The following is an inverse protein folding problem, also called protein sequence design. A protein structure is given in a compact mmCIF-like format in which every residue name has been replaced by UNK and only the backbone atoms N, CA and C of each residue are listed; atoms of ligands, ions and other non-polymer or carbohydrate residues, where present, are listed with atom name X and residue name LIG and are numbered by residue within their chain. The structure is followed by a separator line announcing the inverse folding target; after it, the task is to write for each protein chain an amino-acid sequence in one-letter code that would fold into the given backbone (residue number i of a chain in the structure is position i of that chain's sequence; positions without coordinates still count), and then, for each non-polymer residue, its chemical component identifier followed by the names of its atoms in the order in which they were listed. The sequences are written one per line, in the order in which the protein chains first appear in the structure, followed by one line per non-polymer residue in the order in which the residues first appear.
data_IF_263775421249
#
_entry.id   IF_263775421249
#
_cell.length_a   1.000
_cell.length_b   1.000
_cell.length_c   1.000
_cell.angle_alpha   90.00
_cell.angle_beta   90.00
_cell.angle_gamma   90.00
#
_symmetry.space_group_name_H-M   'P 1'
#
loop_
_entity.id
_entity.type
_entity.pdbx_description
1 polymer ?
#
# COMPACT_ATOMS: atom_id res chain seq x y z
N UNK A 1 2.95 6.72 7.06
CA UNK A 1 3.90 5.91 7.26
C UNK A 1 3.88 4.91 5.85
N UNK A 2 2.41 4.47 5.66
CA UNK A 2 2.57 3.64 4.40
C UNK A 2 2.64 3.98 3.09
N UNK A 3 2.82 5.70 3.02
CA UNK A 3 2.79 6.21 1.75
C UNK A 3 4.67 6.01 1.23
N UNK A 4 5.04 6.38 2.39
CA UNK A 4 6.24 6.05 2.74
C UNK A 4 7.24 5.07 2.50
N UNK A 5 6.49 3.85 2.53
CA UNK A 5 6.69 2.70 1.95
C UNK A 5 6.91 1.99 0.65
N UNK A 6 5.25 2.48 0.13
CA UNK A 6 4.97 2.79 -1.40
C UNK A 6 5.77 3.68 -2.20
N UNK A 7 6.35 4.72 -1.65
CA UNK A 7 7.30 5.80 -2.73
C UNK A 7 8.97 5.15 -2.57
N UNK A 8 9.36 4.52 -1.42
CA UNK A 8 10.41 3.61 -1.56
C UNK A 8 10.73 2.38 -2.70
N UNK A 9 9.43 1.69 -2.82
CA UNK A 9 9.43 0.65 -3.36
C UNK A 9 9.68 0.53 -4.57
N UNK A 10 10.81 1.04 -5.66
CA UNK A 10 10.73 0.84 -7.13
C UNK A 10 10.22 -0.31 -8.14
N UNK A 11 9.59 -0.81 -7.17
CA UNK A 11 7.96 -1.70 -7.91
C UNK A 11 7.64 -1.11 -8.85
N UNK A 12 7.81 -1.21 -10.32
CA UNK A 12 7.01 -0.93 -11.80
C UNK A 12 5.11 -1.41 -11.29
N UNK A 13 5.23 -2.86 -10.91
CA UNK A 13 3.70 -3.39 -10.31
C UNK A 13 3.30 -2.56 -9.08
N UNK A 14 3.97 -1.95 -8.22
CA UNK A 14 3.72 -1.72 -6.87
C UNK A 14 4.18 -2.47 -5.88
N UNK A 15 3.53 -2.68 -4.33
CA UNK A 15 4.02 -3.58 -3.60
C UNK A 15 2.86 -4.11 -2.99
N UNK A 16 2.58 -5.52 -2.23
CA UNK A 16 1.61 -6.21 -2.41
C UNK A 16 1.54 -5.84 -0.96
N UNK A 17 -0.24 -6.00 -0.53
CA UNK A 17 -0.64 -6.27 1.06
C UNK A 17 0.13 -7.06 1.82
N UNK A 18 0.11 -8.39 1.46
CA UNK A 18 1.25 -9.01 2.56
C UNK A 18 2.67 -8.93 2.54
N UNK A 19 3.12 -7.65 1.46
CA UNK A 19 4.44 -7.53 1.49
C UNK A 19 4.56 -6.12 3.02
N UNK A 20 3.62 -5.46 2.68
CA UNK A 20 3.41 -4.47 3.84
C UNK A 20 3.11 -4.88 5.15
N UNK A 21 2.02 -6.23 5.01
CA UNK A 21 1.71 -6.66 6.53
C UNK A 21 3.49 -6.67 6.91
N UNK A 22 4.21 -7.68 6.37
CA UNK A 22 5.50 -8.32 6.54
C UNK A 22 6.27 -7.17 7.05
N UNK A 23 6.46 -5.99 6.44
CA UNK A 23 6.91 -5.23 6.64
C UNK A 23 6.94 -4.13 7.70
N UNK A 24 5.74 -3.52 7.77
CA UNK A 24 5.16 -2.90 8.96
C UNK A 24 5.09 -4.02 10.47
N UNK A 25 4.91 -5.04 10.60
CA UNK A 25 4.97 -5.81 11.67
C UNK A 25 3.71 -5.73 12.07
N UNK A 26 2.14 -5.44 11.15
CA UNK A 26 0.80 -4.38 11.51
C UNK A 26 -0.22 -5.98 11.01
N UNK A 27 -1.43 -6.02 11.76
CA UNK A 27 -2.41 -6.96 11.15
C UNK A 27 -2.89 -6.58 9.63
N UNK A 28 -3.48 -7.22 9.05
CA UNK A 28 -4.07 -7.08 7.97
C UNK A 28 -5.05 -6.05 7.59
N UNK A 29 -6.08 -6.19 8.58
CA UNK A 29 -6.80 -5.49 9.28
C UNK A 29 -6.57 -3.85 9.12
N UNK A 30 -5.46 -3.48 9.57
CA UNK A 30 -5.15 -2.19 10.41
C UNK A 30 -3.95 -1.43 8.90
N UNK A 31 -3.88 -2.65 7.58
CA UNK A 31 -3.61 -2.03 6.35
C UNK A 31 -4.27 -1.87 6.05
N UNK A 32 -5.49 -2.58 5.61
CA UNK A 32 -6.75 -2.61 4.95
C UNK A 32 -7.45 -1.10 5.23
N UNK A 33 -7.37 -0.53 6.04
CA UNK A 33 -7.92 0.14 6.67
C UNK A 33 -7.40 1.46 6.14
N UNK A 34 -5.99 1.24 6.53
CA UNK A 34 -4.78 2.34 6.36
C UNK A 34 -5.04 2.85 4.68
N UNK A 35 -4.90 1.47 3.79
CA UNK A 35 -4.89 1.55 2.81
C UNK A 35 -6.41 2.06 1.76
N UNK A 36 -7.50 1.77 2.63
CA UNK A 36 -8.80 2.64 2.19
C UNK A 36 -8.65 4.32 2.22
N UNK A 37 -8.12 4.89 3.40
CA UNK A 37 -8.08 5.89 3.85
C UNK A 37 -6.96 6.89 2.99
N UNK A 38 -5.85 5.95 2.74
CA UNK A 38 -5.02 7.17 1.69
C UNK A 38 -5.19 6.79 0.14
N UNK A 39 -6.42 5.45 -0.30
CA UNK A 39 -6.72 5.76 -1.18
C UNK A 39 -7.79 6.69 -1.51
N UNK A 40 -8.85 6.88 -0.94
CA UNK A 40 -9.97 7.96 -0.81
C UNK A 40 -9.12 9.38 -1.04
N UNK A 41 -8.27 9.57 -0.03
CA UNK A 41 -7.26 11.05 -0.42
C UNK A 41 -6.90 11.14 -1.62
N UNK A 42 -6.85 9.80 -2.44
CA UNK A 42 -5.78 10.28 -3.57
C UNK A 42 -4.28 9.87 -3.50
N UNK A 43 -3.74 9.57 -2.26
CA UNK A 43 -2.27 9.63 -2.02
C UNK A 43 -1.63 8.21 -2.67
N UNK A 44 -2.63 7.35 -2.70
CA UNK A 44 -2.30 6.15 -3.60
C UNK A 44 -2.86 5.16 -4.21
N UNK A 45 -3.02 4.73 -5.11
CA UNK A 45 -3.87 3.79 -6.39
C UNK A 45 -3.40 2.53 -6.36
N UNK A 46 -4.47 1.40 -6.71
CA UNK A 46 -3.79 0.03 -7.07
C UNK A 46 -3.87 -0.15 -8.98
N UNK A 47 -2.86 -0.62 -8.82
CA UNK A 47 -2.50 -1.03 -9.98
C UNK A 47 -2.48 -1.95 -11.09
N UNK A 48 -1.87 -3.29 -10.82
CA UNK A 48 -2.22 -4.16 -11.88
C UNK A 48 -3.65 -4.68 -11.13
N UNK A 49 -3.78 -4.92 -10.14
CA UNK A 49 -5.03 -5.78 -9.13
C UNK A 49 -5.04 -4.55 -8.20
N UNK A 50 -6.04 -5.04 -7.68
CA UNK A 50 -7.05 -4.63 -6.23
C UNK A 50 -5.85 -4.84 -4.98
N UNK A 51 -4.73 -5.64 -4.69
CA UNK A 51 -4.25 -5.86 -3.94
C UNK A 51 -2.75 -5.59 -3.98
N UNK A 52 -2.35 -4.64 -4.80
CA UNK A 52 -0.77 -3.47 -5.62
C UNK A 52 -1.05 -2.77 -5.27
N UNK A 53 -0.67 -1.72 -4.32
CA UNK A 53 -0.66 -0.19 -4.57
C UNK A 53 0.94 0.36 -5.16
N UNK A 54 0.87 1.70 -5.21
CA UNK A 54 1.47 2.67 -5.65
C UNK A 54 1.14 3.75 -5.04
N UNK A 55 2.43 4.81 -4.51
CA UNK A 55 2.04 6.15 -4.29
C UNK A 55 1.76 7.15 -5.43
N UNK A 56 0.83 7.80 -5.23
CA UNK A 56 0.77 9.02 -6.31
C UNK A 56 1.73 10.38 -6.30
#
# INVERSE_FOLDING_TARGET
MLRRVLGCSGQEKGMHMDELCQQLKLPMEKIRESIRSLEDEGLIYSTIDEFHYKAS
#
